data_IF_273902219292
#
_entry.id   IF_273902219292
#
_cell.length_a   1.000
_cell.length_b   1.000
_cell.length_c   1.000
_cell.angle_alpha   90.00
_cell.angle_beta   90.00
_cell.angle_gamma   90.00
#
_symmetry.space_group_name_H-M   'P 1'
#
loop_
_entity.id
_entity.type
_entity.pdbx_description
1 polymer ?
#
# COMPACT_ATOMS: atom_id res chain seq x y z
N UNK A 1 3.46 -13.02 47.10
CA UNK A 1 2.69 -13.11 48.40
C UNK A 1 1.51 -11.64 48.61
N UNK A 2 0.57 -11.40 48.24
CA UNK A 2 -0.45 -12.45 48.97
C UNK A 2 -1.75 -12.40 47.71
N UNK A 3 -2.20 -13.68 47.69
CA UNK A 3 -3.80 -14.38 47.60
C UNK A 3 -4.94 -13.34 48.07
N UNK A 4 -5.83 -12.94 47.57
CA UNK A 4 -7.39 -13.12 48.16
C UNK A 4 -8.42 -13.44 46.74
N UNK A 5 -9.01 -14.81 47.09
CA UNK A 5 -9.46 -15.21 47.77
C UNK A 5 -11.01 -14.58 47.29
N UNK A 6 -11.67 -14.83 46.04
CA UNK A 6 -13.34 -15.01 45.78
C UNK A 6 -13.78 -15.63 47.14
N UNK A 7 -14.61 -15.42 48.01
CA UNK A 7 -16.06 -16.00 48.69
C UNK A 7 -17.02 -14.69 48.72
N UNK A 8 -18.76 -15.00 48.14
CA UNK A 8 -19.71 -14.81 48.28
C UNK A 8 -20.62 -14.50 47.36
N UNK A 9 -22.12 -14.29 47.29
CA UNK A 9 -22.48 -15.38 47.64
C UNK A 9 -23.79 -15.48 47.13
N UNK A 10 -24.75 -16.63 46.11
CA UNK A 10 -25.79 -16.68 45.70
C UNK A 10 -27.10 -16.27 46.89
N UNK A 11 -27.96 -15.10 45.94
CA UNK A 11 -29.23 -15.23 46.32
C UNK A 11 -29.82 -15.06 45.32
N UNK A 12 -30.69 -16.23 44.97
CA UNK A 12 -31.81 -16.02 43.55
C UNK A 12 -32.77 -14.95 43.95
N UNK A 13 -32.79 -14.44 43.04
CA UNK A 13 -34.28 -13.69 42.47
C UNK A 13 -34.72 -13.03 41.26
N UNK A 14 -35.55 -13.48 40.55
CA UNK A 14 -36.42 -13.27 39.55
C UNK A 14 -36.35 -12.91 38.34
N UNK A 15 -36.45 -13.62 37.58
CA UNK A 15 -36.81 -13.70 35.82
C UNK A 15 -37.90 -12.40 36.34
N UNK A 16 -36.98 -11.32 35.09
CA UNK A 16 -37.89 -9.85 34.49
C UNK A 16 -37.49 -9.72 33.19
N UNK A 17 -38.07 -10.32 32.01
CA UNK A 17 -37.84 -10.00 30.94
C UNK A 17 -38.16 -8.32 30.59
N UNK A 18 -37.02 -7.74 30.78
CA UNK A 18 -36.92 -6.78 30.57
C UNK A 18 -36.03 -6.97 28.83
N UNK A 19 -37.40 -7.15 27.70
CA UNK A 19 -37.00 -7.17 26.59
C UNK A 19 -36.52 -5.45 26.10
N UNK A 20 -35.44 -5.46 25.47
CA UNK A 20 -34.51 -4.35 25.90
C UNK A 20 -34.39 -4.42 23.97
N UNK A 21 -35.02 -3.99 23.02
CA UNK A 21 -35.10 -4.08 21.67
C UNK A 21 -33.69 -3.16 21.35
N UNK A 22 -32.51 -3.40 21.64
CA UNK A 22 -31.84 -2.17 20.46
C UNK A 22 -31.46 -3.09 19.03
N UNK A 23 -31.62 -1.87 18.62
CA UNK A 23 -31.23 -2.22 17.26
C UNK A 23 -30.27 -2.35 16.67
N UNK A 24 -29.68 -3.71 16.08
CA UNK A 24 -28.15 -4.27 16.10
C UNK A 24 -28.60 -3.72 14.92
N UNK A 25 -27.16 -2.98 14.56
CA UNK A 25 -27.12 -1.93 13.28
C UNK A 25 -26.84 -2.99 12.43
N UNK A 26 -26.94 -3.84 11.20
CA UNK A 26 -26.52 -4.78 10.23
C UNK A 26 -25.31 -3.93 9.58
N UNK A 27 -23.85 -3.78 9.72
CA UNK A 27 -23.12 -3.17 8.74
C UNK A 27 -22.76 -4.01 7.83
N UNK A 28 -23.12 -3.53 6.57
CA UNK A 28 -22.86 -4.25 5.55
C UNK A 28 -21.36 -3.87 4.97
N UNK A 29 -20.52 -5.24 4.82
CA UNK A 29 -18.77 -5.15 4.54
C UNK A 29 -18.82 -5.23 3.43
N UNK A 30 -18.15 -4.76 2.41
CA UNK A 30 -17.36 -4.93 0.95
C UNK A 30 -16.89 -6.07 1.10
N UNK A 31 -16.95 -6.80 0.09
CA UNK A 31 -15.75 -7.66 -0.18
C UNK A 31 -14.53 -7.10 -0.34
N UNK A 32 -13.44 -7.84 0.54
CA UNK A 32 -12.10 -7.48 0.54
C UNK A 32 -11.40 -6.99 -1.21
N UNK A 33 -10.93 -5.96 -1.46
CA UNK A 33 -10.55 -5.80 -2.68
C UNK A 33 -8.87 -5.35 -2.32
N UNK A 34 -7.54 -6.39 -2.84
CA UNK A 34 -6.51 -5.79 -2.52
C UNK A 34 -6.15 -4.97 -3.49
N UNK A 35 -5.39 -3.61 -2.73
CA UNK A 35 -4.78 -2.31 -3.66
C UNK A 35 -3.69 -2.79 -3.09
N UNK A 36 -2.66 -2.38 -4.45
CA UNK A 36 -1.51 -2.23 -4.12
C UNK A 36 0.04 -3.18 -3.88
N UNK A 37 -0.31 -4.66 -4.42
CA UNK A 37 0.67 -5.46 -4.70
C UNK A 37 1.60 -5.87 -6.12
N UNK A 38 0.79 -5.42 -6.81
CA UNK A 38 1.65 -5.47 -8.13
C UNK A 38 2.88 -4.75 -8.38
N UNK A 39 3.18 -3.97 -7.78
CA UNK A 39 4.32 -3.17 -7.63
C UNK A 39 5.83 -3.53 -7.13
N UNK A 40 5.19 -4.91 -5.73
CA UNK A 40 6.21 -5.12 -5.25
C UNK A 40 6.63 -6.82 -5.69
N UNK A 41 5.74 -7.20 -6.84
CA UNK A 41 5.83 -8.39 -7.68
C UNK A 41 7.08 -8.43 -8.46
N UNK A 42 7.86 -9.36 -8.40
CA UNK A 42 8.91 -9.82 -9.63
C UNK A 42 8.42 -9.94 -10.81
N UNK A 43 8.83 -9.95 -11.99
CA UNK A 43 8.82 -10.55 -12.97
C UNK A 43 8.61 -12.16 -13.64
N UNK A 44 7.54 -12.13 -13.39
CA UNK A 44 7.47 -13.84 -14.14
C UNK A 44 8.04 -14.32 -14.77
N UNK A 45 8.26 -13.73 -16.57
CA UNK A 45 9.44 -14.48 -17.18
C UNK A 45 10.42 -13.10 -17.96
N UNK A 46 11.06 -13.67 -18.20
CA UNK A 46 12.39 -12.40 -18.87
C UNK A 46 11.74 -11.84 -20.06
N UNK A 47 11.10 -11.80 -20.47
CA UNK A 47 9.95 -11.21 -21.42
C UNK A 47 9.35 -10.01 -21.32
N UNK A 48 8.98 -10.01 -19.92
CA UNK A 48 8.21 -9.10 -19.11
C UNK A 48 9.33 -8.10 -18.82
N UNK A 49 10.72 -8.30 -18.65
CA UNK A 49 11.63 -7.42 -17.83
C UNK A 49 12.30 -6.45 -18.88
N UNK A 50 12.07 -5.02 -18.37
CA UNK A 50 12.41 -3.77 -18.80
C UNK A 50 13.55 -3.19 -17.81
N UNK A 51 14.94 -3.07 -18.35
CA UNK A 51 15.62 -2.34 -18.00
C UNK A 51 16.08 -1.29 -18.14
N UNK A 52 16.02 -0.42 -16.68
CA UNK A 52 15.68 1.02 -16.38
C UNK A 52 17.40 1.39 -15.87
N UNK A 53 17.80 2.46 -15.86
CA UNK A 53 18.72 3.31 -15.43
C UNK A 53 18.39 4.30 -15.01
N UNK A 54 18.55 4.90 -13.76
CA UNK A 54 18.31 5.68 -12.84
C UNK A 54 19.86 6.55 -12.92
N UNK A 55 19.98 7.64 -12.82
CA UNK A 55 20.88 8.99 -12.45
C UNK A 55 20.34 10.23 -11.42
N UNK A 56 20.96 9.82 -10.24
CA UNK A 56 20.94 10.10 -9.27
C UNK A 56 21.61 11.81 -9.17
N UNK A 57 20.90 12.61 -8.44
CA UNK A 57 21.09 14.01 -7.97
C UNK A 57 23.14 13.92 -8.19
N UNK A 58 23.74 13.30 -7.87
CA UNK A 58 24.88 13.08 -7.74
C UNK A 58 25.29 12.57 -9.44
N UNK A 59 24.99 12.29 -10.01
CA UNK A 59 25.20 11.79 -11.23
C UNK A 59 25.98 10.34 -11.41
N UNK A 60 24.99 9.38 -10.09
CA UNK A 60 25.54 8.35 -9.99
C UNK A 60 24.63 7.26 -10.78
N UNK A 61 24.92 6.70 -12.00
CA UNK A 61 24.35 5.54 -12.58
C UNK A 61 23.80 4.27 -11.38
N UNK A 62 22.62 4.16 -11.84
CA UNK A 62 22.08 2.92 -10.89
C UNK A 62 21.01 2.35 -11.96
N UNK A 63 21.37 0.78 -12.41
CA UNK A 63 20.91 -0.18 -13.15
C UNK A 63 19.82 -1.22 -12.17
N UNK A 64 18.55 -1.04 -13.03
CA UNK A 64 17.61 -1.89 -12.01
C UNK A 64 16.76 -2.74 -13.27
N UNK A 65 16.21 -3.67 -12.51
CA UNK A 65 15.32 -4.12 -13.72
C UNK A 65 13.53 -4.16 -12.95
N UNK A 66 13.05 -3.81 -13.65
CA UNK A 66 11.96 -3.42 -13.94
C UNK A 66 10.83 -4.63 -14.35
N UNK A 67 9.65 -4.72 -14.87
CA UNK A 67 9.06 -5.22 -15.74
C UNK A 67 7.65 -4.19 -16.02
N UNK A 68 7.32 -5.26 -17.35
CA UNK A 68 5.86 -4.05 -18.21
C UNK A 68 5.41 -3.71 -17.23
N UNK A 69 4.51 -2.56 -17.05
CA UNK A 69 3.58 -2.26 -16.19
C UNK A 69 3.75 -1.60 -14.93
N UNK A 70 4.84 -1.96 -14.77
CA UNK A 70 5.31 -1.30 -13.30
C UNK A 70 5.43 0.25 -13.19
N UNK A 71 4.87 0.85 -12.39
CA UNK A 71 5.45 2.30 -12.28
C UNK A 71 6.65 2.72 -11.56
N UNK A 72 7.14 3.45 -12.64
CA UNK A 72 8.31 4.05 -12.32
C UNK A 72 9.02 4.95 -10.48
N UNK A 73 8.28 5.26 -10.28
CA UNK A 73 8.10 6.24 -9.05
C UNK A 73 8.05 5.03 -7.61
N UNK A 74 7.30 3.91 -7.94
CA UNK A 74 6.98 2.76 -6.53
C UNK A 74 8.82 2.20 -7.19
N UNK A 75 8.93 1.87 -8.20
CA UNK A 75 10.14 0.98 -8.80
C UNK A 75 11.57 1.65 -8.26
N UNK A 76 11.62 2.92 -8.06
CA UNK A 76 12.46 3.68 -7.63
C UNK A 76 12.76 3.68 -6.44
N UNK A 77 11.77 3.56 -5.47
CA UNK A 77 11.35 3.67 -4.18
C UNK A 77 11.91 2.21 -3.43
N UNK A 78 11.30 1.19 -4.49
CA UNK A 78 12.00 -0.39 -4.17
C UNK A 78 13.18 -0.61 -4.62
N UNK A 79 14.19 -0.45 -5.09
CA UNK A 79 15.61 0.06 -5.07
C UNK A 79 16.43 1.25 -4.39
N UNK A 80 15.43 1.41 -3.49
CA UNK A 80 16.27 2.57 -2.98
C UNK A 80 17.01 3.67 -3.38
N UNK A 81 16.24 4.07 -4.37
CA UNK A 81 16.59 5.47 -5.31
C UNK A 81 15.57 6.54 -4.01
N UNK A 82 16.20 7.87 -3.89
CA UNK A 82 15.77 8.76 -3.20
C UNK A 82 15.14 9.43 -4.13
N UNK A 83 13.43 8.80 -4.28
CA UNK A 83 12.49 9.47 -5.07
C UNK A 83 11.24 9.91 -4.24
N UNK A 84 10.97 11.21 -3.80
CA UNK A 84 9.57 11.22 -2.96
C UNK A 84 8.33 11.03 -4.13
N UNK A 85 7.41 10.45 -2.97
CA UNK A 85 6.12 9.79 -3.95
C UNK A 85 4.83 10.66 -2.97
N UNK A 86 5.03 11.86 -2.43
CA UNK A 86 4.21 12.90 -1.83
C UNK A 86 2.46 12.81 -1.17
N UNK A 87 2.47 12.21 -2.76
CA UNK A 87 0.63 11.98 -3.11
C UNK A 87 0.80 10.78 -3.35
N UNK A 88 1.29 9.75 -3.69
CA UNK A 88 0.92 8.29 -3.84
C UNK A 88 0.52 8.44 -5.55
N UNK A 89 1.82 8.98 -6.23
CA UNK A 89 0.66 8.78 -7.60
C UNK A 89 -0.60 9.47 -8.05
N UNK A 90 -1.00 10.15 -6.90
CA UNK A 90 -2.43 10.69 -6.92
C UNK A 90 -2.48 12.44 -8.02
N UNK A 91 -1.22 12.67 -8.80
CA UNK A 91 -1.37 14.14 -9.39
C UNK A 91 -1.43 15.37 -8.62
N UNK A 92 -1.43 15.22 -7.42
CA UNK A 92 -1.47 16.71 -6.27
C UNK A 92 -0.40 17.04 -6.11
N UNK A 93 0.73 16.41 -6.61
CA UNK A 93 2.19 16.80 -6.01
C UNK A 93 3.58 16.96 -7.51
N UNK A 94 4.12 17.66 -7.28
CA UNK A 94 5.11 17.26 -8.03
C UNK A 94 6.73 17.00 -7.67
N UNK A 95 6.66 16.26 -6.49
CA UNK A 95 7.80 15.43 -6.13
C UNK A 95 8.62 14.34 -6.45
N UNK A 96 7.51 13.75 -7.76
CA UNK A 96 8.28 12.28 -8.32
C UNK A 96 8.39 13.54 -9.95
N UNK A 97 8.59 14.50 -9.89
CA UNK A 97 9.23 14.72 -11.40
C UNK A 97 10.53 14.14 -11.39
N UNK A 98 10.86 13.70 -12.81
CA UNK A 98 11.82 13.12 -13.49
C UNK A 98 12.48 13.62 -15.02
N UNK A 99 13.54 13.70 -15.40
CA UNK A 99 13.98 14.01 -16.48
C UNK A 99 13.98 12.84 -17.59
N UNK A 100 13.42 12.90 -18.68
CA UNK A 100 13.41 11.16 -19.62
C UNK A 100 14.42 11.41 -20.50
N UNK A 101 15.10 10.58 -21.06
CA UNK A 101 15.73 10.58 -22.11
C UNK A 101 14.91 11.02 -23.37
N UNK A 102 15.24 11.65 -24.45
CA UNK A 102 14.65 12.22 -25.43
C UNK A 102 14.08 11.16 -26.54
N UNK A 103 14.79 10.16 -26.57
CA UNK A 103 14.97 9.16 -27.14
C UNK A 103 13.41 7.97 -26.85
N UNK A 104 13.16 8.18 -25.25
CA UNK A 104 11.94 7.63 -24.80
C UNK A 104 11.01 8.36 -24.49
N UNK A 105 11.12 9.51 -24.60
CA UNK A 105 10.33 10.83 -24.53
C UNK A 105 9.16 10.49 -24.86
N UNK A 106 9.31 10.85 -26.67
CA UNK A 106 8.34 10.85 -28.03
C UNK A 106 7.64 9.27 -27.95
N UNK A 107 7.45 8.57 -26.57
CA UNK A 107 7.05 7.74 -26.84
C UNK A 107 5.57 7.38 -25.75
N UNK A 108 6.12 8.43 -25.15
CA UNK A 108 5.10 8.58 -24.35
C UNK A 108 4.11 9.05 -24.25
N UNK A 109 2.72 8.89 -24.07
CA UNK A 109 1.71 9.48 -24.28
C UNK A 109 1.77 11.05 -23.69
N UNK A 110 0.99 11.84 -24.42
CA UNK A 110 1.00 13.51 -24.20
C UNK A 110 0.69 13.57 -22.21
N UNK A 111 1.61 14.50 -21.36
CA UNK A 111 1.12 14.70 -20.58
C UNK A 111 -0.22 15.31 -20.20
#
# INVERSE_FOLDING_TARGET
ISTVKLVRAGLLHKNIAVNRYYPVRNLFQSSVLHHGEFEWTDPKSEDEVVNITFIDKDGKKIDIRGKVGDNVLFLAQRYGIEMEGACEASLACTTCHVYVEGEHFDILPSP
#
